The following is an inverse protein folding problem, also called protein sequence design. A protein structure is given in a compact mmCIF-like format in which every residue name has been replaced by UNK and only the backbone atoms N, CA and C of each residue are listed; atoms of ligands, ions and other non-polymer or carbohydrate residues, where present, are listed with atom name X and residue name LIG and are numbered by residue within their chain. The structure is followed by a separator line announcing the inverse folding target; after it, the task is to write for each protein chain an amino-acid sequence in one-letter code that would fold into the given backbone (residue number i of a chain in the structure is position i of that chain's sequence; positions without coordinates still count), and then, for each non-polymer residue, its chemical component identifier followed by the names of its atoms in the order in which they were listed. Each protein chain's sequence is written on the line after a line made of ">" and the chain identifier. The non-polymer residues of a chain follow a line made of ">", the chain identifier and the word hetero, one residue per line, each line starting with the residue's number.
data_IF_617485681044
#
_entry.id   IF_617485681044
#
_cell.length_a   1.000
_cell.length_b   1.000
_cell.length_c   1.000
_cell.angle_alpha   90.00
_cell.angle_beta   90.00
_cell.angle_gamma   90.00
#
_symmetry.space_group_name_H-M   'P 1'
#
loop_
_entity.id
_entity.type
_entity.pdbx_description
1 polymer ?
#
# COMPACT_ATOMS: atom_id res chain seq x y z
N UNK A 1 -38.78 -1.89 28.24
CA UNK A 1 -37.17 -2.49 27.91
C UNK A 1 -38.11 -3.80 28.26
N UNK A 2 -38.74 -4.73 27.29
CA UNK A 2 -38.96 -6.21 27.06
C UNK A 2 -37.75 -7.35 27.08
N UNK A 3 -38.44 -8.31 27.65
CA UNK A 3 -37.24 -9.44 27.76
C UNK A 3 -36.36 -9.63 26.41
N UNK A 4 -36.99 -9.01 24.78
CA UNK A 4 -36.23 -9.05 23.88
C UNK A 4 -35.06 -8.05 23.63
N UNK A 5 -35.39 -6.66 24.00
CA UNK A 5 -34.65 -5.79 24.40
C UNK A 5 -33.61 -5.81 25.89
N UNK A 6 -33.93 -6.32 26.66
CA UNK A 6 -32.88 -7.18 27.80
C UNK A 6 -31.78 -7.64 27.12
N UNK A 7 -32.31 -8.78 26.41
CA UNK A 7 -31.08 -9.49 25.56
C UNK A 7 -30.53 -9.00 24.59
N UNK A 8 -30.92 -8.56 23.76
CA UNK A 8 -30.14 -6.96 22.70
C UNK A 8 -29.18 -6.61 23.49
N UNK A 9 -29.94 -5.78 24.68
CA UNK A 9 -28.83 -5.13 25.17
C UNK A 9 -27.66 -5.82 26.24
N UNK A 10 -28.08 -7.29 26.53
CA UNK A 10 -26.65 -8.27 26.96
C UNK A 10 -25.55 -8.48 25.98
N UNK A 11 -26.06 -8.30 24.93
CA UNK A 11 -25.33 -9.22 23.77
C UNK A 11 -24.34 -7.90 23.33
N UNK A 12 -25.23 -7.14 23.13
CA UNK A 12 -25.11 -5.50 22.57
C UNK A 12 -23.57 -5.21 23.29
N UNK A 13 -23.67 -5.21 24.69
CA UNK A 13 -22.87 -4.72 26.34
C UNK A 13 -21.51 -5.48 25.95
N UNK A 14 -21.68 -7.16 25.48
CA UNK A 14 -20.52 -7.83 25.47
C UNK A 14 -19.91 -7.62 24.37
N UNK A 15 -20.10 -7.46 23.08
CA UNK A 15 -19.70 -7.13 21.67
C UNK A 15 -19.17 -5.68 21.78
N UNK A 16 -19.29 -4.70 22.47
CA UNK A 16 -18.74 -2.91 23.11
C UNK A 16 -17.36 -3.48 23.75
N UNK A 17 -17.62 -4.69 24.75
CA UNK A 17 -16.52 -5.15 25.67
C UNK A 17 -15.84 -5.31 25.04
N UNK A 18 -15.74 -6.53 23.89
CA UNK A 18 -15.05 -7.11 23.67
C UNK A 18 -13.98 -6.09 22.13
N UNK A 19 -14.77 -5.60 21.40
CA UNK A 19 -14.86 -4.05 20.93
C UNK A 19 -13.73 -3.36 20.96
N UNK A 20 -13.58 -2.79 22.23
CA UNK A 20 -13.14 -1.61 23.14
C UNK A 20 -11.84 -1.74 23.53
N UNK A 21 -11.26 -3.20 23.42
CA UNK A 21 -10.07 -3.62 23.14
C UNK A 21 -8.47 -3.39 22.35
N UNK A 22 -7.83 -3.48 22.18
CA UNK A 22 -7.13 -3.69 21.19
C UNK A 22 -6.01 -2.31 21.14
N UNK A 23 -4.93 -2.91 20.07
CA UNK A 23 -3.37 -1.85 19.95
C UNK A 23 -3.62 -1.40 18.79
N UNK A 24 -3.32 -0.42 17.99
CA UNK A 24 -2.55 -0.02 16.42
C UNK A 24 -1.67 -0.97 16.07
N UNK A 25 -2.07 -2.26 15.51
CA UNK A 25 -1.27 -3.30 15.28
C UNK A 25 -1.64 -3.67 14.11
N UNK A 26 -1.16 -4.42 12.84
CA UNK A 26 -1.29 -5.26 11.55
C UNK A 26 -1.98 -6.31 12.11
N UNK A 27 -3.22 -7.03 11.74
CA UNK A 27 -3.90 -8.03 12.18
C UNK A 27 -3.33 -8.53 11.05
N UNK A 28 -3.30 -10.06 11.15
CA UNK A 28 -2.95 -10.63 9.94
C UNK A 28 -3.66 -11.48 9.00
N UNK A 29 -4.64 -11.46 8.96
CA UNK A 29 -6.23 -11.21 7.86
C UNK A 29 -6.01 -9.51 7.27
N UNK A 30 -4.99 -8.64 7.74
CA UNK A 30 -5.00 -7.34 6.88
C UNK A 30 -3.80 -7.59 6.12
N UNK A 31 -3.40 -8.64 6.17
CA UNK A 31 -2.38 -9.03 5.09
C UNK A 31 -2.65 -8.95 3.76
N UNK A 32 -3.73 -9.88 3.32
CA UNK A 32 -3.94 -9.61 2.08
C UNK A 32 -4.64 -7.92 1.38
N UNK A 33 -5.39 -7.59 2.30
CA UNK A 33 -5.78 -6.40 2.30
C UNK A 33 -4.59 -5.27 1.68
N UNK A 34 -3.99 -5.28 2.22
CA UNK A 34 -2.18 -4.68 2.32
C UNK A 34 -1.25 -5.30 1.04
N UNK A 35 -1.06 -6.10 0.85
CA UNK A 35 -0.80 -6.25 -0.77
C UNK A 35 -1.38 -6.36 -1.63
N UNK A 36 -2.98 -6.19 -2.05
CA UNK A 36 -3.51 -5.57 -2.65
C UNK A 36 -4.14 -4.14 -3.07
N UNK A 37 -4.03 -3.74 -1.83
CA UNK A 37 -4.24 -1.70 -1.71
C UNK A 37 -3.65 -1.10 -1.60
N UNK A 38 -2.62 -1.53 -1.35
CA UNK A 38 -1.20 -0.39 -1.40
C UNK A 38 -0.82 -0.36 -2.35
N UNK A 39 -0.01 1.12 -2.76
CA UNK A 39 0.40 1.35 -3.98
C UNK A 39 1.72 1.62 -4.20
N UNK A 40 2.59 0.93 -5.39
CA UNK A 40 4.06 1.27 -5.28
C UNK A 40 4.37 2.19 -6.14
N UNK A 41 5.60 2.65 -6.69
CA UNK A 41 6.22 3.43 -7.53
C UNK A 41 6.15 2.24 -9.24
N UNK A 42 5.70 2.69 -10.01
CA UNK A 42 5.85 2.05 -11.56
C UNK A 42 6.59 2.99 -12.16
N UNK A 43 6.91 2.75 -13.48
CA UNK A 43 7.04 3.06 -14.65
C UNK A 43 5.50 3.47 -15.50
N UNK A 44 5.46 4.86 -15.84
CA UNK A 44 4.38 4.97 -16.91
C UNK A 44 4.45 5.09 -18.32
N UNK A 45 5.55 4.92 -18.61
CA UNK A 45 6.21 4.78 -20.02
C UNK A 45 7.71 4.28 -20.33
N UNK A 46 7.65 3.90 -21.25
CA UNK A 46 9.52 3.32 -21.56
C UNK A 46 10.21 4.13 -20.89
N UNK A 47 11.26 3.86 -20.12
CA UNK A 47 12.35 4.48 -19.51
C UNK A 47 13.72 3.76 -19.88
N UNK A 48 14.23 4.40 -20.81
CA UNK A 48 15.77 4.02 -20.95
C UNK A 48 16.85 4.21 -19.81
N UNK A 49 18.03 3.28 -20.08
CA UNK A 49 18.80 3.27 -19.01
C UNK A 49 19.62 4.60 -19.47
N UNK A 50 19.92 5.34 -18.20
CA UNK A 50 20.41 6.96 -17.89
C UNK A 50 19.38 8.06 -17.94
N UNK A 51 18.40 7.39 -18.04
CA UNK A 51 17.26 8.88 -18.01
C UNK A 51 16.80 8.96 -16.41
N UNK A 52 16.56 10.80 -16.27
CA UNK A 52 15.79 10.86 -14.83
C UNK A 52 14.35 9.94 -14.38
N UNK A 53 14.31 9.97 -13.09
CA UNK A 53 13.24 9.54 -13.11
C UNK A 53 12.35 10.72 -12.91
N UNK A 54 11.31 11.09 -13.25
CA UNK A 54 10.24 12.46 -13.36
C UNK A 54 8.89 12.06 -13.26
N UNK A 55 7.85 13.05 -12.77
CA UNK A 55 6.81 13.23 -12.48
C UNK A 55 5.67 12.79 -13.61
N UNK A 56 6.26 13.14 -14.86
CA UNK A 56 5.95 12.41 -16.08
C UNK A 56 6.41 11.26 -16.57
N UNK A 57 7.28 10.09 -16.19
CA UNK A 57 7.64 9.13 -16.06
C UNK A 57 7.26 7.55 -15.47
N UNK A 58 7.47 8.44 -14.14
CA UNK A 58 6.74 7.36 -12.78
C UNK A 58 5.90 7.81 -12.34
N UNK A 59 4.77 7.27 -11.45
CA UNK A 59 3.92 7.23 -10.69
C UNK A 59 3.48 5.73 -9.65
N UNK A 60 2.39 6.23 -8.54
CA UNK A 60 2.58 5.01 -7.78
C UNK A 60 1.00 4.04 -8.79
N UNK A 61 1.27 3.47 -8.22
CA UNK A 61 -0.20 2.14 -8.86
C UNK A 61 0.06 0.68 -7.95
N UNK A 62 -1.58 0.00 -7.86
CA UNK A 62 -1.63 -0.89 -6.94
C UNK A 62 -1.31 -2.46 -8.16
N UNK A 63 -0.99 -3.29 -7.33
CA UNK A 63 -1.04 -3.55 -5.97
C UNK A 63 0.30 -3.25 -5.50
N UNK A 64 0.39 -3.73 -3.93
CA UNK A 64 1.60 -2.91 -2.77
C UNK A 64 2.29 -3.64 -3.02
N UNK A 65 2.62 -4.88 -3.78
CA UNK A 65 3.82 -6.09 -4.28
C UNK A 65 5.28 -5.60 -4.27
N UNK A 66 5.02 -4.54 -5.02
CA UNK A 66 6.23 -3.76 -5.55
C UNK A 66 7.20 -3.40 -3.98
N UNK A 67 8.42 -3.03 -4.36
CA UNK A 67 9.78 -2.71 -3.40
C UNK A 67 9.50 -1.70 -3.03
N UNK A 68 9.50 -0.85 -3.91
CA UNK A 68 9.33 0.96 -3.65
C UNK A 68 8.09 1.42 -3.69
N UNK A 69 7.80 1.16 -2.27
CA UNK A 69 6.12 1.97 -1.63
C UNK A 69 5.66 3.55 -2.40
N UNK A 70 5.10 3.83 -2.29
CA UNK A 70 4.18 5.16 -3.08
C UNK A 70 4.62 6.13 -1.56
N UNK A 71 5.01 5.82 -0.47
CA UNK A 71 5.80 6.93 0.56
C UNK A 71 6.94 7.00 0.06
N UNK A 72 7.64 6.19 -0.60
CA UNK A 72 8.84 6.46 -1.32
C UNK A 72 9.32 6.93 -2.06
N UNK A 73 7.73 7.59 -2.79
CA UNK A 73 8.10 8.28 -4.18
C UNK A 73 8.96 9.34 -4.29
N UNK A 74 9.36 10.01 -3.35
CA UNK A 74 10.08 11.37 -3.21
C UNK A 74 11.61 10.83 -3.39
N UNK A 75 11.57 9.95 -3.08
CA UNK A 75 13.38 9.29 -3.05
C UNK A 75 13.75 8.56 -4.51
N UNK A 76 12.64 8.49 -5.52
CA UNK A 76 12.86 7.79 -7.10
C UNK A 76 13.04 8.88 -7.38
N UNK A 77 12.58 10.25 -7.35
CA UNK A 77 12.32 11.67 -8.12
C UNK A 77 14.10 12.21 -8.21
N UNK A 78 14.39 12.22 -9.38
CA UNK A 78 15.81 12.82 -9.75
C UNK A 78 16.77 11.82 -9.74
N UNK A 79 16.57 10.72 -9.81
CA UNK A 79 17.72 9.78 -9.66
C UNK A 79 17.72 9.25 -10.77
N UNK A 80 18.73 8.51 -11.80
CA UNK A 80 18.54 7.94 -13.17
C UNK A 80 18.33 6.52 -13.01
N UNK A 81 18.45 5.82 -13.83
CA UNK A 81 17.70 4.44 -14.40
C UNK A 81 19.28 3.76 -14.70
N UNK A 82 19.33 2.45 -13.91
CA UNK A 82 20.45 1.76 -14.21
C UNK A 82 20.30 0.86 -15.93
N UNK A 83 19.43 0.91 -15.45
CA UNK A 83 18.65 -0.33 -16.70
C UNK A 83 17.34 0.46 -17.82
N UNK A 84 16.86 -0.23 -18.43
CA UNK A 84 15.59 -0.01 -19.23
C UNK A 84 14.46 -0.69 -18.51
N UNK A 85 12.92 0.05 -18.43
CA UNK A 85 12.50 -0.27 -17.45
C UNK A 85 11.12 -0.38 -18.30
N UNK A 86 10.23 -1.08 -18.35
CA UNK A 86 9.10 -1.22 -19.82
C UNK A 86 7.92 -0.50 -19.14
N UNK A 87 6.81 0.20 -19.82
CA UNK A 87 5.60 0.60 -19.21
C UNK A 87 4.81 -0.23 -18.36
N UNK A 88 4.31 0.51 -17.03
CA UNK A 88 3.84 -0.27 -15.97
C UNK A 88 4.72 -1.48 -15.25
N UNK A 89 5.91 -1.38 -15.55
CA UNK A 89 6.88 -2.31 -14.46
C UNK A 89 7.03 -1.48 -13.40
N UNK A 90 7.05 -2.63 -12.14
CA UNK A 90 7.10 -1.79 -10.89
C UNK A 90 8.61 -1.63 -10.15
N UNK A 91 8.96 -0.48 -10.55
CA UNK A 91 10.48 0.47 -9.98
C UNK A 91 10.93 -0.44 -8.79
N UNK A 92 12.44 -0.90 -9.07
CA UNK A 92 13.50 -1.69 -7.68
C UNK A 92 14.12 -0.51 -7.54
N UNK A 93 14.54 -0.73 -6.02
CA UNK A 93 15.80 -0.31 -5.61
C UNK A 93 17.44 -0.90 -6.00
N UNK A 94 17.19 -1.62 -7.11
CA UNK A 94 18.26 -1.94 -7.95
C UNK A 94 17.99 -1.50 -9.18
N UNK A 95 17.32 -0.91 -9.63
CA UNK A 95 17.17 -0.45 -10.98
C UNK A 95 17.70 1.45 -10.71
N UNK A 96 17.70 1.73 -9.73
CA UNK A 96 17.91 3.14 -9.28
C UNK A 96 19.66 3.45 -9.51
N UNK A 97 20.08 4.42 -10.26
CA UNK A 97 21.39 4.90 -9.96
C UNK A 97 22.29 5.05 -8.71
#
# INVERSE_FOLDING_TARGET
>A
MTPAELKDLIEGSRQIFHALGGSKEILADEQPCIEFAYACVVATRDIMAGDIFSDENIWVKRPGTGEIKAIDFKKVLGKHAKVHLSKNQQIKWTDIA
#
